data_IF_132281049084
#
_entry.id   IF_132281049084
#
_cell.length_a   1.000
_cell.length_b   1.000
_cell.length_c   1.000
_cell.angle_alpha   90.00
_cell.angle_beta   90.00
_cell.angle_gamma   90.00
#
_symmetry.space_group_name_H-M   'P 1'
#
loop_
_entity.id
_entity.type
_entity.pdbx_description
1 polymer ?
#
# COMPACT_ATOMS: atom_id res chain seq x y z
N UNK A 1 -2.44 15.14 2.98
CA UNK A 1 -1.79 14.61 1.98
C UNK A 1 -2.37 12.81 1.94
N UNK A 2 -2.69 12.68 0.96
CA UNK A 2 -3.17 11.25 0.87
C UNK A 2 -2.19 10.09 0.54
N UNK A 3 -1.94 9.60 1.37
CA UNK A 3 -1.08 8.19 1.04
C UNK A 3 -2.21 6.95 0.15
N UNK A 4 -1.33 6.14 -1.20
CA UNK A 4 -2.34 5.84 -1.57
C UNK A 4 -1.41 4.68 -1.69
N UNK A 5 -1.57 3.30 -1.60
CA UNK A 5 -0.98 1.43 -1.16
C UNK A 5 -1.30 1.12 -2.68
N UNK A 6 -0.53 0.45 -3.03
CA UNK A 6 -1.01 -0.60 -3.96
C UNK A 6 -0.34 -1.67 -4.15
N UNK A 7 -1.13 -3.25 -4.31
CA UNK A 7 -0.63 -4.38 -4.31
C UNK A 7 -0.57 -4.50 -6.05
N UNK A 8 0.30 -4.69 -6.07
CA UNK A 8 0.45 -5.87 -7.28
C UNK A 8 1.33 -6.31 -8.30
N UNK A 9 1.31 -6.96 -9.17
CA UNK A 9 2.67 -7.85 -10.07
C UNK A 9 4.06 -6.83 -9.93
N UNK A 10 4.95 -7.51 -10.23
CA UNK A 10 6.11 -6.80 -10.48
C UNK A 10 6.10 -5.49 -11.55
N UNK A 11 6.38 -4.32 -10.90
CA UNK A 11 6.17 -3.21 -11.64
C UNK A 11 7.38 -3.11 -12.73
N UNK A 12 8.53 -3.90 -12.65
CA UNK A 12 9.87 -4.31 -13.57
C UNK A 12 8.88 -4.95 -14.87
N UNK A 13 7.92 -6.06 -15.05
CA UNK A 13 7.19 -6.86 -15.96
C UNK A 13 6.46 -6.13 -16.49
N UNK A 14 5.60 -4.91 -16.40
CA UNK A 14 4.12 -4.45 -16.69
C UNK A 14 4.33 -3.66 -18.21
N UNK A 15 3.69 -3.57 -18.51
CA UNK A 15 3.36 -2.87 -19.88
C UNK A 15 2.70 -1.52 -19.65
N UNK A 16 3.48 -0.51 -19.88
CA UNK A 16 3.16 0.66 -18.69
C UNK A 16 2.08 1.50 -19.82
N UNK A 17 1.78 1.02 -21.32
CA UNK A 17 0.87 1.49 -21.82
C UNK A 17 0.02 0.84 -22.26
N UNK A 18 -0.42 -0.38 -22.00
CA UNK A 18 -1.66 -1.26 -21.81
C UNK A 18 -1.96 -1.92 -20.37
N UNK A 19 -1.61 -0.98 -19.36
CA UNK A 19 -1.77 -1.47 -17.88
C UNK A 19 -2.76 0.32 -17.06
N UNK A 20 -3.73 -0.09 -17.19
CA UNK A 20 -4.57 0.65 -16.62
C UNK A 20 -4.09 1.48 -15.18
N UNK A 21 -3.28 0.41 -14.30
CA UNK A 21 -3.02 0.89 -13.03
C UNK A 21 -2.06 1.52 -12.74
N UNK A 22 -1.09 1.32 -13.98
CA UNK A 22 0.34 2.68 -13.70
C UNK A 22 -0.26 4.14 -14.55
N UNK A 23 -1.88 4.06 -15.59
CA UNK A 23 -2.29 5.61 -15.56
C UNK A 23 -2.73 6.20 -14.49
N UNK A 24 -3.85 4.86 -13.33
CA UNK A 24 -3.82 5.61 -11.75
C UNK A 24 -2.79 6.18 -11.01
N UNK A 25 -1.35 5.25 -11.11
CA UNK A 25 -0.69 5.55 -10.20
C UNK A 25 0.30 7.05 -11.04
N UNK A 26 0.59 7.28 -12.04
CA UNK A 26 0.69 8.84 -12.87
C UNK A 26 -0.26 9.76 -12.29
N UNK A 27 -1.57 9.45 -11.95
CA UNK A 27 -2.75 10.96 -11.78
C UNK A 27 -2.57 11.08 -10.33
N UNK A 28 -2.26 9.92 -9.68
CA UNK A 28 -2.14 10.58 -8.23
C UNK A 28 -1.24 11.01 -7.68
N UNK A 29 0.20 10.61 -7.90
CA UNK A 29 1.43 11.65 -8.35
C UNK A 29 0.88 12.82 -8.88
N UNK A 30 0.23 13.14 -10.19
CA UNK A 30 -0.05 14.41 -10.23
C UNK A 30 -0.99 15.31 -9.41
N UNK A 31 -1.92 14.44 -8.20
CA UNK A 31 -2.36 15.06 -7.49
C UNK A 31 -1.67 15.41 -6.22
N UNK A 32 -0.54 14.76 -5.82
CA UNK A 32 0.73 14.94 -4.99
C UNK A 32 0.28 14.28 -3.81
N UNK A 33 -0.16 12.91 -4.61
CA UNK A 33 -0.36 12.27 -3.49
C UNK A 33 0.86 10.89 -3.38
N UNK A 34 1.39 10.58 -1.95
CA UNK A 34 2.34 9.86 -1.77
C UNK A 34 1.71 8.48 -2.44
N UNK A 35 2.88 7.59 -2.94
CA UNK A 35 2.82 5.91 -3.63
C UNK A 35 3.07 5.72 -2.87
N UNK A 36 2.79 4.38 -2.35
CA UNK A 36 3.33 3.05 -1.95
C UNK A 36 2.89 1.54 -2.23
N UNK A 37 4.26 0.97 -2.82
CA UNK A 37 4.05 -0.01 -3.64
C UNK A 37 4.67 -1.31 -2.84
N UNK A 38 4.19 -2.72 -3.00
CA UNK A 38 4.16 -3.57 -1.99
C UNK A 38 3.98 -5.10 -3.14
N UNK A 39 4.56 -5.81 -2.64
CA UNK A 39 4.53 -6.98 -3.81
C UNK A 39 3.35 -7.80 -2.40
N UNK A 40 2.56 -8.87 -3.40
CA UNK A 40 2.08 -9.84 -2.77
C UNK A 40 3.15 -10.81 -1.48
N UNK A 41 4.29 -11.40 -2.31
CA UNK A 41 5.20 -11.66 -1.38
C UNK A 41 6.06 -11.09 -0.08
N UNK A 42 5.60 -9.47 0.17
CA UNK A 42 6.06 -8.77 0.81
C UNK A 42 4.49 -8.93 2.01
N UNK A 43 3.87 -8.74 1.85
CA UNK A 43 2.88 -9.35 2.95
C UNK A 43 3.07 -10.25 3.70
N UNK A 44 2.75 -10.54 4.80
CA UNK A 44 3.14 -11.41 5.98
C UNK A 44 2.09 -11.11 6.77
N UNK A 45 1.92 -12.27 7.85
CA UNK A 45 1.58 -12.09 9.77
C UNK A 45 2.23 -12.36 10.18
N UNK A 46 2.46 -11.38 11.57
CA UNK A 46 3.99 -11.38 12.54
C UNK A 46 2.66 -11.41 13.57
N UNK A 47 2.92 -12.29 14.59
CA UNK A 47 1.94 -12.31 15.72
C UNK A 47 0.18 -11.93 15.93
N UNK A 48 0.01 -12.50 14.54
CA UNK A 48 -1.67 -12.29 13.91
C UNK A 48 -1.95 -10.87 14.04
N UNK A 49 -0.79 -10.33 13.95
CA UNK A 49 -0.50 -8.60 12.73
C UNK A 49 -0.31 -8.72 11.44
N UNK A 50 -1.32 -8.12 10.63
CA UNK A 50 -0.68 -8.22 8.91
C UNK A 50 -0.07 -7.44 8.42
N UNK A 51 1.24 -7.06 8.30
CA UNK A 51 2.59 -6.55 8.06
C UNK A 51 2.34 -6.77 6.64
N UNK A 52 3.14 -5.81 5.92
CA UNK A 52 3.83 -5.70 4.77
C UNK A 52 4.64 -4.54 4.47
N UNK A 53 5.65 -4.97 3.84
CA UNK A 53 7.39 -3.95 3.31
C UNK A 53 6.43 -3.00 2.13
N UNK A 54 6.59 -2.06 2.56
CA UNK A 54 6.15 -0.98 1.35
C UNK A 54 7.78 -0.31 0.50
N UNK A 55 7.45 0.13 -0.53
CA UNK A 55 8.53 0.96 -0.75
C UNK A 55 7.76 2.20 -1.40
N UNK A 56 8.36 3.73 -1.14
CA UNK A 56 7.92 4.24 -1.93
C UNK A 56 8.23 4.49 -3.17
N UNK A 57 7.11 4.47 -4.07
CA UNK A 57 6.83 4.67 -5.86
C UNK A 57 7.20 6.11 -6.35
N UNK A 58 7.99 6.26 -7.29
CA UNK A 58 8.10 7.41 -8.08
C UNK A 58 7.67 6.89 -9.74
N UNK A 59 6.60 6.98 -10.46
CA UNK A 59 5.92 7.12 -11.69
C UNK A 59 6.48 7.95 -12.47
N UNK A 60 6.95 7.81 -13.64
CA UNK A 60 6.99 8.67 -14.84
C UNK A 60 6.41 8.06 -16.14
N UNK A 61 6.10 8.62 -17.39
CA UNK A 61 5.32 8.61 -18.17
C UNK A 61 6.93 8.56 -19.24
N UNK A 62 7.89 7.21 -19.21
CA UNK A 62 9.21 6.97 -19.92
C UNK A 62 9.34 5.43 -20.08
N UNK A 63 9.62 5.18 -21.20
CA UNK A 63 9.64 3.68 -21.88
C UNK A 63 10.65 3.13 -21.21
N UNK A 64 11.71 3.85 -21.00
CA UNK A 64 13.01 3.73 -20.86
C UNK A 64 13.45 3.36 -19.01
N UNK A 65 12.55 4.42 -18.12
CA UNK A 65 12.83 4.03 -16.57
C UNK A 65 11.40 5.16 -16.13
N UNK A 66 10.36 3.89 -16.61
CA UNK A 66 9.41 4.73 -16.04
C UNK A 66 8.61 4.66 -14.38
N UNK A 67 10.00 3.88 -13.66
CA UNK A 67 9.65 3.63 -12.10
C UNK A 67 10.83 3.68 -11.80
N UNK A 68 10.81 4.24 -10.43
CA UNK A 68 11.92 4.81 -9.46
C UNK A 68 11.43 4.50 -7.99
N UNK A 69 11.72 3.27 -7.55
CA UNK A 69 11.93 3.30 -5.92
C UNK A 69 12.82 4.24 -5.06
N UNK A 70 12.43 5.00 -4.40
CA UNK A 70 12.75 6.19 -3.12
C UNK A 70 13.67 5.16 -2.74
N UNK A 71 15.10 5.04 -2.17
CA UNK A 71 15.60 4.23 -1.98
C UNK A 71 15.30 4.74 -0.14
N UNK A 72 15.36 3.44 0.95
CA UNK A 72 15.28 3.70 1.84
C UNK A 72 16.71 3.68 2.12
N UNK A 73 17.33 4.92 2.61
CA UNK A 73 18.92 4.13 3.57
C UNK A 73 18.14 3.77 4.91
N UNK A 74 18.40 2.39 5.32
CA UNK A 74 18.91 1.28 5.67
C UNK A 74 19.72 1.97 6.90
N UNK A 75 19.23 2.66 7.92
CA UNK A 75 20.04 3.41 9.12
C UNK A 75 19.23 2.31 10.38
N UNK A 76 19.94 1.25 10.97
CA UNK A 76 20.49 1.18 12.07
C UNK A 76 19.86 -0.56 12.60
N UNK A 77 20.38 -1.38 12.63
CA UNK A 77 20.46 -2.86 13.28
C UNK A 77 20.52 -2.21 14.88
N UNK A 78 19.25 -1.90 15.81
CA UNK A 78 19.19 -2.49 16.91
C UNK A 78 18.16 -2.96 17.51
N UNK A 79 18.29 -4.25 18.44
CA UNK A 79 17.18 -4.92 19.02
C UNK A 79 16.14 -4.20 19.71
N UNK A 80 15.26 -4.89 18.64
CA UNK A 80 13.61 -5.37 19.67
C UNK A 80 13.41 -6.30 18.42
N UNK A 81 11.97 -7.22 18.72
CA UNK A 81 11.34 -7.51 17.56
C UNK A 81 10.25 -6.62 17.00
N UNK A 82 10.48 -5.67 16.76
CA UNK A 82 9.99 -4.33 15.59
C UNK A 82 10.98 -4.32 14.52
N UNK A 83 10.29 -5.11 13.28
CA UNK A 83 10.34 -4.77 11.73
C UNK A 83 10.17 -3.66 11.81
N UNK A 84 11.48 -2.69 11.76
CA UNK A 84 10.94 -1.33 11.25
C UNK A 84 10.43 -0.88 10.07
N UNK A 85 10.78 -1.69 9.21
CA UNK A 85 9.82 -1.53 7.88
C UNK A 85 8.42 -2.26 7.56
N UNK A 86 8.07 -3.30 8.52
CA UNK A 86 6.85 -3.55 8.22
C UNK A 86 5.97 -2.59 8.44
N UNK A 87 5.75 -2.00 7.47
CA UNK A 87 3.74 -0.77 8.44
C UNK A 87 2.61 -2.01 8.51
N UNK A 88 2.08 -1.67 9.81
CA UNK A 88 1.03 -2.16 9.93
C UNK A 88 -0.11 -2.25 9.37
N UNK A 89 -1.07 -3.10 8.79
CA UNK A 89 -2.17 -3.26 7.20
C UNK A 89 -3.19 -2.93 8.29
N UNK A 90 -3.51 -1.48 8.71
CA UNK A 90 -4.44 -1.17 9.40
C UNK A 90 -5.88 -1.53 9.00
N UNK A 91 -6.31 -2.35 9.41
CA UNK A 91 -7.66 -2.63 9.29
C UNK A 91 -8.60 -0.98 9.49
N UNK A 92 -9.15 -1.01 8.47
CA UNK A 92 -10.10 -0.13 8.25
C UNK A 92 -11.47 -1.18 9.42
N UNK A 93 -11.14 -0.71 10.34
CA UNK A 93 -12.17 -1.11 11.16
C UNK A 93 -13.39 0.27 10.63
N UNK A 94 -14.32 -0.05 9.50
CA UNK A 94 -15.21 0.45 9.52
C UNK A 94 -16.12 0.82 10.48
N UNK A 95 -16.07 1.86 11.26
CA UNK A 95 -16.65 2.24 12.49
C UNK A 95 -17.98 1.54 12.10
N UNK A 96 -18.52 0.76 12.00
CA UNK A 96 -19.74 -0.18 12.35
C UNK A 96 -20.19 0.02 13.99
N UNK A 97 -20.77 1.34 14.12
CA UNK A 97 -21.66 2.26 15.12
C UNK A 97 -22.69 2.02 14.73
N UNK A 98 -23.56 1.13 13.71
CA UNK A 98 -24.77 1.06 13.72
C UNK A 98 -24.97 0.04 14.70
N UNK A 99 -25.20 0.11 15.88
CA UNK A 99 -26.11 -0.41 17.19
C UNK A 99 -26.69 -1.59 16.28
N UNK A 100 -27.10 -2.54 16.79
CA UNK A 100 -28.43 -3.62 16.52
C UNK A 100 -29.76 -2.94 16.76
N UNK A 101 -30.38 -1.87 16.05
CA UNK A 101 -31.90 -1.37 16.28
C UNK A 101 -32.58 -2.49 16.54
N UNK A 102 -32.88 -3.50 17.83
CA UNK A 102 -33.96 -4.46 18.12
C UNK A 102 -34.50 -4.03 16.93
N UNK A 103 -35.20 -5.51 16.15
CA UNK A 103 -36.26 -5.29 15.47
C UNK A 103 -37.35 -5.80 16.33
N UNK A 104 -38.61 -4.75 17.24
CA UNK A 104 -39.67 -5.23 17.76
C UNK A 104 -40.56 -5.20 16.71
N UNK A 105 -41.23 -6.26 16.70
CA UNK A 105 -42.13 -6.51 16.29
C UNK A 105 -43.13 -6.78 17.19
N UNK A 106 -44.22 -6.00 16.94
CA UNK A 106 -45.52 -6.30 17.47
C UNK A 106 -46.35 -7.07 17.27
N UNK A 107 -47.10 -7.98 17.32
CA UNK A 107 -48.24 -9.16 16.90
C UNK A 107 -49.53 -8.05 16.35
#
# INVERSE_FOLDING_TARGET
>A
MIKLGIVMDPIASINIKKDTSFAMLLEAQRRGWELHYMEMNDLYLHAGDGRARTRLLNVKEDKESWFSFWQRAGFGVAGSGRDPDAQKIRRSTLNTSMRPTSWNVPK
#
